data_IF_565788765621
#
_entry.id   IF_565788765621
#
_cell.length_a   1.000
_cell.length_b   1.000
_cell.length_c   1.000
_cell.angle_alpha   90.00
_cell.angle_beta   90.00
_cell.angle_gamma   90.00
#
_symmetry.space_group_name_H-M   'P 1'
#
loop_
_entity.id
_entity.type
_entity.pdbx_description
1 polymer ?
#
# COMPACT_ATOMS: atom_id res chain seq x y z
N UNK A 1 -0.75 -15.15 -20.80
CA UNK A 1 -1.97 -14.14 -20.07
C UNK A 1 -2.01 -13.41 -21.62
N UNK A 2 -3.42 -13.85 -22.26
CA UNK A 2 -3.85 -13.25 -23.15
C UNK A 2 -3.14 -11.90 -23.77
N UNK A 3 -2.11 -11.47 -24.68
CA UNK A 3 -1.57 -10.55 -25.08
C UNK A 3 -2.49 -9.21 -25.06
N UNK A 4 -3.48 -9.46 -25.72
CA UNK A 4 -5.37 -8.18 -25.98
C UNK A 4 -5.26 -8.04 -24.62
N UNK A 5 -5.34 -8.83 -23.71
CA UNK A 5 -5.95 -8.40 -22.41
C UNK A 5 -5.03 -7.56 -21.40
N UNK A 6 -3.89 -7.73 -21.10
CA UNK A 6 -2.96 -6.61 -21.12
C UNK A 6 -2.63 -5.54 -21.60
N UNK A 7 -2.68 -5.53 -22.92
CA UNK A 7 -2.71 -3.79 -23.69
C UNK A 7 -3.97 -3.14 -23.48
N UNK A 8 -5.15 -4.11 -23.09
CA UNK A 8 -6.23 -3.27 -22.77
C UNK A 8 -6.11 -2.13 -21.47
N UNK A 9 -5.95 -3.62 -20.53
CA UNK A 9 -4.94 -2.82 -18.96
C UNK A 9 -4.06 -1.67 -19.02
N UNK A 10 -3.29 -1.68 -19.94
CA UNK A 10 -2.03 -1.19 -19.77
C UNK A 10 -2.80 0.75 -20.70
N UNK A 11 -3.45 0.28 -22.08
CA UNK A 11 -4.36 1.53 -22.75
C UNK A 11 -5.36 1.92 -21.43
N UNK A 12 -5.54 1.48 -20.94
CA UNK A 12 -6.95 2.02 -20.02
C UNK A 12 -6.18 2.78 -18.52
N UNK A 13 -5.53 2.32 -18.05
CA UNK A 13 -4.85 2.39 -17.19
C UNK A 13 -4.47 4.05 -17.29
N UNK A 14 -3.52 4.22 -18.64
CA UNK A 14 -3.31 5.33 -18.89
C UNK A 14 -4.20 6.38 -19.16
N UNK A 15 -5.49 5.86 -19.69
CA UNK A 15 -6.63 6.92 -20.03
C UNK A 15 -6.94 7.38 -18.56
N UNK A 16 -7.46 5.91 -17.58
CA UNK A 16 -7.90 6.18 -16.29
C UNK A 16 -7.08 7.28 -15.32
N UNK A 17 -5.59 7.21 -15.70
CA UNK A 17 -4.78 7.57 -14.93
C UNK A 17 -4.91 9.40 -15.39
N UNK A 18 -4.94 9.45 -16.30
CA UNK A 18 -5.14 10.47 -16.86
C UNK A 18 -6.14 11.68 -17.00
N UNK A 19 -7.39 11.22 -17.21
CA UNK A 19 -8.80 11.88 -16.82
C UNK A 19 -9.60 11.44 -15.54
N UNK A 20 -9.45 10.17 -15.20
CA UNK A 20 -10.56 9.61 -14.14
C UNK A 20 -11.27 8.82 -14.58
N UNK A 21 -11.86 7.90 -13.51
CA UNK A 21 -12.93 7.24 -13.65
C UNK A 21 -14.39 7.65 -14.65
N UNK A 22 -14.98 8.48 -13.97
CA UNK A 22 -16.13 9.17 -14.36
C UNK A 22 -16.06 9.99 -15.87
N UNK A 23 -14.95 10.61 -16.40
CA UNK A 23 -14.80 11.26 -17.74
C UNK A 23 -14.31 10.06 -18.60
N UNK A 24 -13.39 9.04 -18.40
CA UNK A 24 -13.40 8.21 -19.90
C UNK A 24 -14.19 7.52 -20.08
N UNK A 25 -14.67 6.98 -21.42
CA UNK A 25 -15.61 6.66 -22.44
C UNK A 25 -14.95 5.39 -22.66
N UNK A 26 -15.36 4.34 -22.93
CA UNK A 26 -14.78 3.11 -23.55
C UNK A 26 -14.58 3.29 -24.95
N UNK A 27 -14.96 3.77 -25.42
CA UNK A 27 -14.81 4.39 -27.01
C UNK A 27 -13.25 5.06 -26.88
N UNK A 28 -13.08 6.05 -25.67
CA UNK A 28 -11.25 6.61 -25.80
C UNK A 28 -10.28 5.23 -25.40
N UNK A 29 -10.67 4.52 -24.30
CA UNK A 29 -9.84 3.13 -24.45
C UNK A 29 -9.24 2.87 -25.57
N UNK A 30 -10.69 2.04 -26.48
CA UNK A 30 -10.41 1.39 -27.76
C UNK A 30 -9.59 2.17 -28.49
N UNK A 31 -10.13 3.24 -28.73
CA UNK A 31 -9.33 4.22 -29.49
C UNK A 31 -7.65 4.24 -29.31
N UNK A 32 -7.29 4.17 -28.15
CA UNK A 32 -6.06 4.68 -27.65
C UNK A 32 -5.54 2.79 -27.78
N UNK A 33 -6.35 1.73 -27.31
CA UNK A 33 -5.31 0.04 -27.26
C UNK A 33 -5.73 -0.03 -28.83
N UNK A 34 -6.39 0.34 -29.96
CA UNK A 34 -6.14 0.34 -30.75
C UNK A 34 -7.31 -1.19 -31.60
N UNK A 35 -8.50 -1.49 -30.61
CA UNK A 35 -9.27 -2.37 -31.16
C UNK A 35 -10.41 -1.43 -30.48
N UNK A 36 -11.78 -3.00 -31.15
CA UNK A 36 -13.37 -2.51 -31.29
C UNK A 36 -14.17 -2.33 -29.91
N UNK A 37 -15.17 -2.17 -29.51
CA UNK A 37 -15.81 -2.17 -28.48
C UNK A 37 -15.71 -3.54 -28.08
N UNK A 38 -16.24 -4.56 -29.03
CA UNK A 38 -16.15 -5.85 -28.42
C UNK A 38 -15.36 -6.43 -27.71
N UNK A 39 -13.59 -5.66 -28.00
CA UNK A 39 -12.79 -6.15 -27.32
C UNK A 39 -12.91 -6.07 -25.69
N UNK A 40 -13.59 -4.91 -24.81
CA UNK A 40 -13.67 -4.20 -24.17
C UNK A 40 -14.81 -5.62 -23.59
N UNK A 41 -15.81 -5.57 -24.01
CA UNK A 41 -17.43 -6.48 -23.67
C UNK A 41 -16.73 -7.53 -23.13
N UNK A 42 -15.66 -8.68 -24.23
CA UNK A 42 -15.52 -10.08 -24.42
C UNK A 42 -14.60 -10.32 -22.95
N UNK A 43 -13.36 -8.71 -22.96
CA UNK A 43 -12.08 -9.65 -21.58
C UNK A 43 -12.83 -9.06 -20.47
N UNK A 44 -13.45 -7.66 -20.31
CA UNK A 44 -14.12 -6.69 -18.66
C UNK A 44 -15.63 -7.03 -18.53
N UNK A 45 -16.43 -6.92 -19.36
CA UNK A 45 -17.88 -6.70 -19.49
C UNK A 45 -18.33 -5.45 -19.88
N UNK A 46 -17.59 -4.41 -18.71
CA UNK A 46 -18.01 -3.36 -18.68
C UNK A 46 -16.59 -2.35 -18.16
N UNK A 47 -16.89 -0.76 -17.87
CA UNK A 47 -15.96 0.30 -17.99
C UNK A 47 -15.60 -0.21 -16.33
N UNK A 48 -16.45 -0.55 -15.60
CA UNK A 48 -16.31 -0.48 -14.18
C UNK A 48 -15.66 -1.92 -13.82
N UNK A 49 -15.78 -2.61 -14.24
CA UNK A 49 -14.76 -4.00 -14.35
C UNK A 49 -13.28 -4.03 -14.76
N UNK A 50 -13.08 -3.04 -16.06
CA UNK A 50 -11.70 -2.56 -17.14
C UNK A 50 -11.18 -1.75 -15.64
N UNK A 51 -12.06 -0.82 -14.91
CA UNK A 51 -11.03 0.16 -14.03
C UNK A 51 -10.73 -0.21 -13.44
N UNK A 52 -11.96 -1.45 -12.59
CA UNK A 52 -11.12 -2.46 -11.01
C UNK A 52 -9.98 -3.19 -11.69
N UNK A 53 -9.69 -4.23 -12.75
CA UNK A 53 -8.60 -4.75 -13.23
C UNK A 53 -7.32 -3.97 -13.40
N UNK A 54 -7.89 -2.52 -13.58
CA UNK A 54 -6.64 -1.76 -13.61
C UNK A 54 -5.62 -1.09 -12.85
N UNK A 55 -6.84 -0.96 -11.51
CA UNK A 55 -6.58 -0.85 -10.07
C UNK A 55 -5.95 -2.05 -9.31
N UNK A 56 -6.37 -2.96 -9.32
CA UNK A 56 -5.75 -4.23 -9.11
C UNK A 56 -4.25 -4.66 -9.65
N UNK A 57 -3.82 -4.13 -11.07
CA UNK A 57 -2.93 -4.46 -11.50
C UNK A 57 -1.63 -3.22 -10.94
N UNK A 58 -2.38 -2.41 -11.24
CA UNK A 58 -1.91 -0.86 -10.27
C UNK A 58 -1.41 -1.17 -9.40
N UNK A 59 -1.95 -1.80 -8.27
CA UNK A 59 -1.14 -2.32 -6.80
C UNK A 59 -0.38 -3.56 -6.80
N UNK A 60 -1.28 -4.82 -7.27
CA UNK A 60 -0.85 -6.35 -7.14
C UNK A 60 0.15 -6.48 -8.59
N UNK A 61 0.93 -6.00 -8.86
CA UNK A 61 1.97 -6.42 -10.27
C UNK A 61 2.60 -7.48 -9.40
N UNK A 62 3.31 -7.06 -8.32
CA UNK A 62 3.79 -8.28 -7.50
C UNK A 62 3.55 -9.43 -6.20
N UNK A 63 2.07 -9.51 -6.73
CA UNK A 63 1.11 -10.58 -5.85
C UNK A 63 0.90 -9.99 -4.50
N UNK A 64 -0.02 -10.82 -3.80
CA UNK A 64 0.10 -10.24 -2.45
C UNK A 64 1.31 -10.99 -1.56
N UNK A 65 1.87 -10.52 -0.56
CA UNK A 65 2.90 -11.27 0.33
C UNK A 65 2.33 -11.97 1.03
N UNK A 66 2.62 -13.37 0.96
CA UNK A 66 2.95 -14.42 1.40
C UNK A 66 3.84 -14.53 3.21
N UNK A 67 3.55 -13.54 3.90
CA UNK A 67 3.98 -13.51 4.86
C UNK A 67 3.75 -15.18 5.84
N UNK A 68 4.61 -16.14 5.55
CA UNK A 68 4.86 -17.67 6.33
C UNK A 68 6.51 -17.09 7.00
N UNK A 69 5.94 -17.53 8.20
CA UNK A 69 6.83 -16.78 9.22
C UNK A 69 7.78 -18.28 9.63
N UNK A 70 9.15 -18.02 9.81
CA UNK A 70 9.76 -19.86 9.95
C UNK A 70 9.30 -19.49 11.82
N UNK A 71 8.90 -20.81 12.11
CA UNK A 71 8.33 -21.20 13.85
C UNK A 71 9.65 -20.47 14.37
N UNK A 72 9.80 -19.19 15.67
CA UNK A 72 10.16 -19.34 16.32
C UNK A 72 10.39 -17.30 15.80
N UNK A 73 10.56 -17.04 14.51
CA UNK A 73 10.53 -15.86 14.42
C UNK A 73 9.87 -14.32 15.46
N UNK A 74 11.20 -13.47 16.11
CA UNK A 74 10.57 -12.83 17.14
C UNK A 74 9.18 -11.66 16.06
N UNK A 75 8.80 -10.93 17.02
CA UNK A 75 7.86 -10.17 16.30
C UNK A 75 9.01 -8.81 15.96
N UNK A 76 9.79 -8.55 16.16
CA UNK A 76 10.60 -7.48 15.85
C UNK A 76 11.05 -7.99 14.47
N UNK A 77 11.49 -9.25 14.47
CA UNK A 77 12.02 -9.74 13.05
C UNK A 77 10.64 -9.45 11.89
N UNK A 78 9.41 -10.18 12.35
CA UNK A 78 8.53 -10.03 11.26
C UNK A 78 8.26 -8.58 10.89
N UNK A 79 8.00 -7.68 12.23
CA UNK A 79 7.80 -6.12 11.87
C UNK A 79 8.93 -5.82 10.68
N UNK A 80 9.98 -5.88 10.80
CA UNK A 80 11.21 -5.55 9.43
C UNK A 80 10.72 -6.31 8.38
N UNK A 81 10.73 -7.73 8.63
CA UNK A 81 10.64 -8.04 7.15
C UNK A 81 9.17 -7.89 6.24
N UNK A 82 8.17 -7.55 7.25
CA UNK A 82 6.61 -6.64 6.60
C UNK A 82 7.47 -5.28 6.37
N UNK A 83 8.10 -4.59 6.94
CA UNK A 83 7.96 -3.14 6.67
C UNK A 83 9.70 -3.39 5.05
N UNK A 84 10.28 -4.12 5.34
CA UNK A 84 11.43 -4.46 4.22
C UNK A 84 10.47 -4.85 2.49
N UNK A 85 9.63 -5.67 2.92
CA UNK A 85 8.68 -6.50 1.45
C UNK A 85 8.05 -4.89 1.17
N UNK A 86 6.87 -4.15 2.41
CA UNK A 86 6.08 -3.44 1.80
C UNK A 86 6.67 -2.22 1.02
N UNK A 87 8.13 -1.60 1.75
CA UNK A 87 8.65 -0.61 0.61
C UNK A 87 9.27 -1.38 -0.60
N UNK A 88 10.14 -2.68 -0.60
CA UNK A 88 10.72 -3.04 -1.97
C UNK A 88 9.31 -2.61 -2.87
N UNK A 89 8.18 -3.52 -2.52
CA UNK A 89 7.31 -3.25 -3.68
C UNK A 89 6.61 -1.92 -3.40
N UNK A 90 7.09 -0.97 -2.89
CA UNK A 90 6.49 0.52 -3.02
C UNK A 90 7.55 1.21 -3.40
N UNK A 91 8.69 0.83 -3.54
CA UNK A 91 9.91 1.69 -4.14
C UNK A 91 10.38 1.09 -5.60
N UNK A 92 9.96 -0.05 -5.70
CA UNK A 92 10.10 -0.45 -7.45
C UNK A 92 9.86 1.01 -8.58
N UNK A 93 11.16 0.28 -9.00
CA UNK A 93 11.35 1.73 -9.94
C UNK A 93 11.03 1.59 -11.48
N UNK A 94 10.25 0.20 -11.81
CA UNK A 94 10.29 -0.13 -13.02
C UNK A 94 8.43 -0.06 -13.54
N UNK A 95 7.79 0.35 -12.43
CA UNK A 95 6.22 0.59 -12.61
C UNK A 95 6.34 1.30 -13.35
N UNK A 96 4.98 1.48 -14.63
CA UNK A 96 4.23 2.58 -15.21
C UNK A 96 4.12 3.73 -14.66
N UNK A 97 4.38 4.88 -15.41
CA UNK A 97 4.10 6.24 -14.14
C UNK A 97 2.40 6.24 -14.15
N UNK A 98 1.40 5.67 -15.04
CA UNK A 98 -0.17 5.52 -14.99
C UNK A 98 -0.45 4.72 -13.90
N UNK A 99 -0.15 3.64 -12.91
CA UNK A 99 -0.26 3.16 -12.07
C UNK A 99 0.27 3.67 -10.63
N UNK A 100 1.08 4.86 -10.61
CA UNK A 100 1.39 5.29 -9.27
C UNK A 100 0.18 6.37 -9.66
N UNK A 101 0.21 7.20 -10.50
CA UNK A 101 -1.08 8.24 -11.06
C UNK A 101 -2.59 7.62 -10.62
N UNK A 102 -2.76 6.28 -11.08
CA UNK A 102 -4.22 6.20 -10.65
C UNK A 102 -4.59 5.99 -9.50
N UNK A 103 -3.52 5.63 -8.70
CA UNK A 103 -3.45 4.59 -7.40
C UNK A 103 -3.11 6.41 -6.46
N UNK A 104 -2.84 7.34 -6.92
CA UNK A 104 -2.72 8.42 -6.05
C UNK A 104 -3.95 8.86 -6.29
N UNK A 105 -5.06 9.02 -7.65
CA UNK A 105 -6.11 9.44 -7.42
C UNK A 105 -7.48 8.74 -7.41
N UNK A 106 -7.13 7.06 -6.99
CA UNK A 106 -8.04 6.25 -6.20
C UNK A 106 -7.94 6.74 -4.76
N UNK A 107 -7.02 6.94 -3.82
CA UNK A 107 -6.78 7.42 -3.07
C UNK A 107 -7.46 8.55 -2.54
N UNK A 108 -7.09 9.98 -3.17
CA UNK A 108 -7.74 11.56 -2.80
C UNK A 108 -9.07 11.11 -3.44
N UNK A 109 -9.78 10.18 -4.22
CA UNK A 109 -11.15 9.84 -5.03
C UNK A 109 -11.35 8.73 -4.79
N UNK A 110 -12.12 7.86 -3.54
CA UNK A 110 -12.86 6.56 -4.36
C UNK A 110 -13.35 6.33 -4.67
N UNK A 111 -13.12 5.10 -5.57
CA UNK A 111 -14.33 4.36 -6.07
C UNK A 111 -14.56 2.93 -5.66
N UNK A 112 -15.59 2.60 -6.17
CA UNK A 112 -16.61 1.40 -6.04
C UNK A 112 -14.87 0.39 -5.86
N UNK A 113 -13.88 0.51 -7.07
CA UNK A 113 -12.60 -0.29 -6.63
C UNK A 113 -11.92 0.25 -5.54
N UNK A 114 -12.08 0.93 -4.98
CA UNK A 114 -10.76 1.10 -3.84
C UNK A 114 -11.79 0.39 -2.99
N UNK A 115 -12.60 -0.11 -2.61
CA UNK A 115 -13.44 -1.30 -1.12
C UNK A 115 -12.63 -2.34 -2.02
N UNK A 116 -13.33 -2.81 -3.19
CA UNK A 116 -12.71 -4.21 -3.47
C UNK A 116 -10.89 -4.09 -3.38
N UNK A 117 -10.04 -3.18 -3.50
CA UNK A 117 -8.85 -3.24 -2.82
C UNK A 117 -8.70 -3.00 -1.92
N UNK A 118 -9.24 -2.33 -0.94
CA UNK A 118 -9.14 -2.81 0.30
C UNK A 118 -9.29 -4.26 1.44
N UNK A 119 -10.29 -4.69 0.62
CA UNK A 119 -11.29 -5.99 1.03
C UNK A 119 -9.98 -7.17 0.55
N UNK A 120 -9.84 -7.18 -0.49
CA UNK A 120 -9.07 -8.08 -1.24
C UNK A 120 -7.43 -7.93 -0.75
N UNK A 121 -6.75 -6.96 -0.48
CA UNK A 121 -5.33 -6.76 -0.82
C UNK A 121 -4.22 -5.98 0.24
N UNK A 122 -5.25 -4.81 0.85
CA UNK A 122 -5.22 -4.20 2.00
C UNK A 122 -5.14 -4.43 3.32
N UNK A 123 -6.29 -5.18 3.65
CA UNK A 123 -7.09 -5.77 5.02
C UNK A 123 -6.16 -6.66 5.24
N UNK A 124 -6.02 -7.92 4.27
CA UNK A 124 -5.09 -9.05 5.09
C UNK A 124 -3.53 -8.53 5.51
N UNK A 125 -3.11 -7.68 4.60
CA UNK A 125 -1.83 -7.16 5.40
C UNK A 125 -1.89 -6.39 6.37
N UNK A 126 -2.84 -5.47 6.53
CA UNK A 126 -2.69 -4.65 8.00
C UNK A 126 -3.49 -5.21 9.09
N UNK A 127 -3.52 -6.66 8.65
CA UNK A 127 -4.60 -7.28 9.79
C UNK A 127 -3.63 -8.05 10.52
N UNK A 128 -2.20 -8.89 9.45
CA UNK A 128 -1.30 -9.13 10.20
C UNK A 128 -0.36 -8.46 10.88
N UNK A 129 -0.02 -7.08 10.00
CA UNK A 129 0.82 -6.06 10.90
C UNK A 129 -0.16 -5.62 12.39
N UNK A 130 -1.08 -5.61 12.38
CA UNK A 130 -1.86 -5.04 13.41
C UNK A 130 -1.74 -6.38 14.58
N UNK A 131 -1.33 -7.37 14.29
CA UNK A 131 -1.53 -8.87 15.24
C UNK A 131 0.23 -8.72 15.07
N UNK A 132 1.11 -8.50 14.63
CA UNK A 132 2.66 -8.71 14.97
C UNK A 132 2.59 -7.23 15.85
N UNK A 133 1.76 -6.35 15.79
CA UNK A 133 2.09 -4.87 16.69
C UNK A 133 1.48 -5.02 17.41
N UNK A 134 0.32 -5.86 17.91
CA UNK A 134 -0.14 -5.88 19.03
C UNK A 134 0.17 -7.39 20.13
N UNK A 135 1.60 -8.19 19.98
CA UNK A 135 2.17 -8.70 20.45
C UNK A 135 3.46 -8.29 21.18
N UNK A 136 3.61 -7.20 20.57
CA UNK A 136 4.59 -6.23 21.37
C UNK A 136 4.04 -5.20 22.53
N UNK A 137 2.67 -5.10 22.28
CA UNK A 137 2.01 -4.20 23.07
C UNK A 137 1.06 -4.83 24.63
N UNK A 138 0.91 -4.76 25.65
CA UNK A 138 0.76 -5.05 26.91
C UNK A 138 -1.08 -5.39 26.42
N UNK A 139 -1.76 -6.34 27.00
CA UNK A 139 -3.20 -6.95 26.63
C UNK A 139 -4.23 -6.00 26.99
N UNK A 140 -3.82 -4.62 27.97
CA UNK A 140 -4.71 -4.02 28.00
C UNK A 140 -4.55 -2.87 27.02
N UNK A 141 -3.67 -2.92 25.90
CA UNK A 141 -4.00 -1.49 25.44
C UNK A 141 -4.95 -1.47 24.40
N UNK A 142 -5.69 -0.39 24.31
CA UNK A 142 -6.91 -0.93 23.47
C UNK A 142 -6.92 -0.91 22.09
N UNK A 143 -7.54 -1.05 21.46
CA UNK A 143 -7.98 -1.88 20.07
C UNK A 143 -7.18 -0.38 19.45
N UNK A 144 -7.76 1.10 19.30
CA UNK A 144 -7.89 1.81 18.68
C UNK A 144 -6.05 1.93 18.57
N UNK A 145 -5.24 2.24 20.00
CA UNK A 145 -3.91 2.67 20.31
C UNK A 145 -3.25 1.52 19.46
N UNK A 146 -3.78 0.27 19.00
CA UNK A 146 -2.92 -0.81 18.41
C UNK A 146 -3.05 -0.25 17.28
N UNK A 147 -4.41 -0.13 16.49
CA UNK A 147 -4.88 0.35 15.00
C UNK A 147 -3.78 1.65 14.98
N UNK A 148 -3.76 2.76 15.49
CA UNK A 148 -3.18 4.03 15.63
C UNK A 148 -1.59 3.65 14.91
N UNK A 149 -1.03 2.47 16.50
CA UNK A 149 0.31 1.93 15.86
C UNK A 149 0.56 1.05 14.68
N UNK A 150 0.30 0.43 14.52
CA UNK A 150 0.12 -0.21 13.00
C UNK A 150 -0.18 0.88 11.73
N UNK A 151 -1.17 1.94 11.81
CA UNK A 151 -1.34 3.37 11.05
C UNK A 151 -0.16 3.59 11.01
N UNK A 152 0.55 3.98 11.87
CA UNK A 152 1.48 4.88 11.73
C UNK A 152 2.91 4.32 11.30
N UNK A 153 3.13 3.21 11.24
CA UNK A 153 4.52 2.01 10.43
C UNK A 153 3.77 2.10 8.89
N UNK A 154 2.95 1.99 8.87
CA UNK A 154 2.62 2.14 7.33
C UNK A 154 2.26 3.43 6.39
N UNK A 155 1.83 4.13 7.49
CA UNK A 155 2.41 5.66 6.80
C UNK A 155 3.58 6.40 6.57
N UNK A 156 4.42 6.06 7.52
CA UNK A 156 5.61 5.84 7.28
C UNK A 156 6.25 5.37 5.57
N UNK A 157 5.88 3.99 5.41
CA UNK A 157 6.07 3.40 3.89
C UNK A 157 5.66 4.07 3.13
N UNK A 158 4.64 4.88 2.92
CA UNK A 158 3.29 5.20 1.77
C UNK A 158 3.99 6.57 1.77
N UNK A 159 4.97 7.54 2.52
CA UNK A 159 5.76 8.58 2.31
C UNK A 159 6.17 8.47 0.99
N UNK A 160 7.28 7.40 1.44
CA UNK A 160 8.15 7.23 0.19
C UNK A 160 7.75 6.86 -1.37
N UNK A 161 6.41 6.72 -1.49
CA UNK A 161 5.69 6.02 -2.58
C UNK A 161 5.60 7.36 -3.00
N UNK A 162 4.49 7.96 -2.14
CA UNK A 162 3.52 8.74 -2.95
C UNK A 162 3.95 10.53 -2.83
N UNK A 163 5.26 10.93 -1.87
CA UNK A 163 5.51 12.19 -1.83
C UNK A 163 6.84 12.53 -2.41
N UNK A 164 7.21 11.76 -3.48
CA UNK A 164 8.60 11.80 -3.99
C UNK A 164 8.97 13.36 -4.37
N UNK A 165 8.17 13.85 -5.15
CA UNK A 165 8.03 15.05 -5.32
C UNK A 165 8.43 16.17 -4.87
N UNK A 166 8.04 15.97 -3.32
CA UNK A 166 7.62 16.70 -2.29
C UNK A 166 9.39 16.65 -1.72
N UNK A 167 9.74 15.48 -1.38
CA UNK A 167 10.54 15.02 -1.06
C UNK A 167 11.85 16.01 -1.57
N UNK A 168 11.90 15.86 -3.12
CA UNK A 168 12.93 16.20 -3.96
C UNK A 168 12.92 17.44 -3.68
N UNK A 169 11.96 18.76 -3.60
CA UNK A 169 11.38 19.74 -3.77
C UNK A 169 12.14 19.98 -1.79
N UNK A 170 12.54 19.24 -0.87
CA UNK A 170 12.54 19.38 0.63
C UNK A 170 13.89 19.56 0.82
N UNK A 171 14.51 18.58 0.16
CA UNK A 171 16.17 18.29 0.24
C UNK A 171 16.70 17.71 -0.47
N UNK A 172 16.41 18.12 -2.15
CA UNK A 172 16.98 17.94 -3.33
C UNK A 172 17.11 16.46 -4.07
N UNK A 173 17.14 16.56 -5.18
CA UNK A 173 17.18 15.44 -5.62
C UNK A 173 18.03 14.37 -5.64
N UNK A 174 19.10 14.82 -5.77
CA UNK A 174 20.38 14.02 -4.94
C UNK A 174 20.08 13.00 -4.18
N UNK A 175 20.11 13.88 -3.04
CA UNK A 175 19.63 13.47 -1.62
C UNK A 175 18.76 12.99 -1.47
N UNK A 176 17.81 13.04 -1.71
CA UNK A 176 16.44 12.10 -2.02
C UNK A 176 16.21 10.62 -2.14
N UNK A 177 17.06 10.66 -3.70
CA UNK A 177 17.50 9.59 -4.25
C UNK A 177 17.94 8.32 -3.41
N UNK A 178 19.17 9.33 -2.22
CA UNK A 178 20.29 8.52 -1.35
C UNK A 178 19.22 7.87 -0.28
N UNK A 179 18.34 8.45 -0.26
CA UNK A 179 16.62 8.18 1.31
C UNK A 179 16.25 6.74 0.17
N UNK A 180 15.88 6.39 -1.15
CA UNK A 180 14.76 5.38 -1.44
C UNK A 180 16.03 4.50 -1.28
N UNK A 181 17.31 3.90 -0.44
CA UNK A 181 17.77 2.62 -0.59
C UNK A 181 16.74 1.99 0.58
N UNK A 182 16.06 0.94 0.24
CA UNK A 182 15.27 0.24 0.74
C UNK A 182 15.73 -0.55 2.35
N UNK A 183 16.77 -0.83 2.17
CA UNK A 183 17.49 -1.08 3.49
C UNK A 183 17.79 -0.63 4.65
N UNK A 184 17.88 0.77 4.19
CA UNK A 184 18.62 1.95 5.41
C UNK A 184 16.94 2.66 5.53
N UNK A 185 15.93 2.82 4.49
CA UNK A 185 15.00 3.24 4.86
C UNK A 185 14.06 2.13 6.00
N UNK A 186 14.07 1.28 5.40
CA UNK A 186 13.11 0.06 6.18
C UNK A 186 13.72 0.18 7.63
N UNK A 187 15.23 -0.31 8.05
CA UNK A 187 15.89 -0.14 9.00
C UNK A 187 15.52 1.19 10.35
N UNK A 188 15.70 2.62 9.38
CA UNK A 188 14.79 3.65 9.98
C UNK A 188 13.66 3.49 10.36
N UNK A 189 12.58 2.78 9.67
CA UNK A 189 11.28 2.92 10.09
C UNK A 189 10.84 2.01 11.52
N UNK A 190 11.94 1.03 11.06
CA UNK A 190 11.48 -0.50 12.32
C UNK A 190 11.87 0.38 13.84
N UNK A 191 13.57 0.98 13.25
CA UNK A 191 14.14 2.10 14.74
C UNK A 191 12.94 2.51 15.18
N UNK A 192 11.77 3.27 14.31
CA UNK A 192 11.23 4.90 15.04
C UNK A 192 9.95 4.02 15.33
N UNK A 193 9.58 2.83 14.50
CA UNK A 193 8.18 2.47 15.23
C UNK A 193 8.59 1.63 16.50
N UNK A 194 9.24 0.75 16.87
CA UNK A 194 9.95 -0.05 17.73
C UNK A 194 9.68 0.94 18.75
N UNK A 195 10.80 2.46 18.67
CA UNK A 195 10.09 3.74 19.84
C UNK A 195 9.51 3.75 20.04
N UNK A 196 8.73 3.91 19.25
CA UNK A 196 7.05 4.37 19.47
C UNK A 196 6.20 3.25 20.36
N UNK A 197 6.52 1.87 19.59
CA UNK A 197 5.51 0.29 20.38
C UNK A 197 6.18 1.04 21.91
N UNK A 198 7.31 0.66 22.12
CA UNK A 198 7.84 0.94 23.56
C UNK A 198 7.24 1.49 24.80
N UNK A 199 7.05 3.37 23.89
CA UNK A 199 6.02 3.67 24.45
C UNK A 199 4.70 4.08 24.55
N UNK A 200 4.39 3.45 23.77
CA UNK A 200 2.85 3.27 23.67
C UNK A 200 2.68 2.09 24.76
N UNK A 201 3.74 1.06 24.87
CA UNK A 201 3.63 -0.07 25.85
C UNK A 201 3.74 0.71 27.35
N UNK A 202 4.65 1.37 27.16
CA UNK A 202 4.87 2.15 28.99
C UNK A 202 3.47 3.01 29.27
N UNK A 203 3.10 3.49 28.40
CA UNK A 203 1.61 4.46 28.60
C UNK A 203 0.48 3.47 29.32
N UNK A 204 0.69 2.37 28.47
CA UNK A 204 -0.44 1.04 28.69
C UNK A 204 -0.22 0.14 30.14
N UNK A 205 1.41 -0.14 30.03
CA UNK A 205 1.23 -1.29 30.98
C UNK A 205 1.65 -0.88 32.24
N UNK A 206 2.12 0.56 32.61
CA UNK A 206 1.85 1.17 33.79
C UNK A 206 0.59 1.56 34.76
N UNK A 207 -0.57 1.14 34.20
CA UNK A 207 -2.19 1.16 34.64
C UNK A 207 -2.49 0.09 35.73
N UNK A 208 -2.12 -1.14 35.63
CA UNK A 208 -2.17 -2.31 36.41
C UNK A 208 -1.37 -1.91 37.76
N UNK A 209 -0.16 -1.19 37.90
CA UNK A 209 -0.03 -0.96 39.20
C UNK A 209 -0.88 -0.06 40.19
N UNK A 210 -1.86 0.44 39.35
CA UNK A 210 -2.26 2.14 40.32
C UNK A 210 -3.75 1.21 40.87
N UNK A 211 -4.11 0.46 40.24
CA UNK A 211 -5.84 -0.24 40.89
C UNK A 211 -5.46 -1.32 41.90
N UNK A 212 -4.30 -1.51 42.36
CA UNK A 212 -3.99 -2.85 43.21
C UNK A 212 -3.58 -2.16 44.41
N UNK A 213 -3.46 -0.77 44.52
CA UNK A 213 -2.91 -0.24 45.37
C UNK A 213 -3.96 1.20 46.47
N UNK A 214 -5.24 0.62 45.96
CA UNK A 214 -6.30 2.08 46.33
C UNK A 214 -7.56 0.74 47.48
#
# INVERSE_FOLDING_TARGET
MDDTRQKLINCAGEVFSAKGFETTTVREVCQAAGVNIAAIHYHFGDKERLYLECVKHAHCQHGMPEFDWPNGTSSQDRLTMMVTHMLTMMLATDQPAWQIELMMRELARPTAACRVLVEEFISPVFTQLLAVVSEMLPAETPLLARQQTAFSVVAQCLLYRYHRPIGQLLIGEEQFQRLLNVDTVARQIVAFSLGGIRECARQYGGSADKEAGA
#
